data_IF_810497646545
#
_entry.id   IF_810497646545
#
_cell.length_a   1.000
_cell.length_b   1.000
_cell.length_c   1.000
_cell.angle_alpha   90.00
_cell.angle_beta   90.00
_cell.angle_gamma   90.00
#
_symmetry.space_group_name_H-M   'P 1'
#
loop_
_entity.id
_entity.type
_entity.pdbx_description
1 polymer ?
#
# COMPACT_ATOMS: atom_id res chain seq x y z
N UNK A 1 0.41 1.78 -10.02
CA UNK A 1 1.31 2.43 -10.72
C UNK A 1 0.10 3.88 -10.85
N UNK A 2 0.71 4.47 -12.53
CA UNK A 2 0.62 5.97 -12.80
C UNK A 2 -0.61 6.29 -14.00
N UNK A 3 -1.77 5.42 -13.61
CA UNK A 3 -2.85 5.57 -14.61
C UNK A 3 -3.39 6.80 -14.40
N UNK A 4 -4.35 7.42 -15.60
CA UNK A 4 -4.59 8.99 -15.57
C UNK A 4 -3.11 9.68 -15.90
N UNK A 5 -2.00 9.85 -14.90
CA UNK A 5 -1.36 10.84 -15.36
C UNK A 5 -0.98 11.29 -16.85
N UNK A 6 -0.90 10.54 -17.46
CA UNK A 6 -0.36 10.22 -18.86
C UNK A 6 -1.60 11.05 -19.58
N UNK A 7 -2.71 10.93 -19.77
CA UNK A 7 -3.71 11.20 -20.46
C UNK A 7 -3.87 13.11 -19.79
N UNK A 8 -3.84 12.89 -17.94
CA UNK A 8 -3.56 14.87 -17.71
C UNK A 8 -2.42 15.27 -18.82
N UNK A 9 -1.52 14.78 -18.41
CA UNK A 9 -0.04 15.52 -19.81
C UNK A 9 -0.65 15.47 -20.98
N UNK A 10 -0.84 14.44 -21.68
CA UNK A 10 -0.89 14.81 -22.80
C UNK A 10 -2.11 15.72 -23.31
N UNK A 11 -3.47 15.89 -22.77
CA UNK A 11 -4.39 17.38 -22.46
C UNK A 11 -4.03 18.32 -22.16
N UNK A 12 -3.35 18.52 -21.23
CA UNK A 12 -2.77 19.92 -20.72
C UNK A 12 -1.32 19.78 -22.07
N UNK A 13 -0.84 19.10 -22.64
CA UNK A 13 -0.31 19.93 -24.03
C UNK A 13 -0.53 19.99 -24.89
N UNK A 14 -1.98 19.46 -24.98
CA UNK A 14 -2.60 19.73 -26.45
C UNK A 14 -3.40 20.72 -26.03
N UNK A 15 -4.26 21.34 -24.85
CA UNK A 15 -5.02 22.99 -24.44
C UNK A 15 -3.90 23.36 -24.47
N UNK A 16 -2.39 23.26 -24.34
CA UNK A 16 -1.49 24.70 -24.28
C UNK A 16 -1.23 25.12 -25.88
N UNK A 17 -0.55 23.80 -26.56
CA UNK A 17 -0.81 23.92 -28.27
C UNK A 17 -1.59 24.99 -28.73
N UNK A 18 -2.67 25.07 -28.56
CA UNK A 18 -4.23 25.24 -29.11
C UNK A 18 -4.66 26.76 -28.67
N UNK A 19 -3.95 27.03 -27.68
CA UNK A 19 -4.31 28.29 -26.64
C UNK A 19 -6.01 27.85 -26.16
N UNK A 20 -6.73 26.90 -25.45
CA UNK A 20 -7.37 26.70 -24.66
C UNK A 20 -7.38 26.59 -23.07
N UNK A 21 -5.94 26.53 -22.90
CA UNK A 21 -5.51 26.36 -21.53
C UNK A 21 -5.47 27.87 -20.92
N UNK A 22 -5.62 28.96 -21.38
CA UNK A 22 -5.97 30.51 -21.20
C UNK A 22 -7.10 30.48 -20.92
N UNK A 23 -8.31 29.91 -21.87
CA UNK A 23 -9.76 30.02 -20.99
C UNK A 23 -10.52 28.79 -20.49
N UNK A 24 -9.40 27.76 -19.71
CA UNK A 24 -10.01 26.43 -18.91
C UNK A 24 -10.97 27.12 -17.98
N UNK A 25 -12.34 26.43 -17.95
CA UNK A 25 -12.97 26.63 -16.60
C UNK A 25 -12.70 26.14 -15.69
N UNK A 26 -12.71 26.63 -14.66
CA UNK A 26 -11.92 27.15 -13.73
C UNK A 26 -12.54 25.02 -13.00
N UNK A 27 -13.96 25.04 -13.16
CA UNK A 27 -14.28 23.47 -13.00
C UNK A 27 -13.92 22.06 -13.48
N UNK A 28 -13.44 22.33 -14.88
CA UNK A 28 -12.12 21.40 -15.47
C UNK A 28 -10.78 21.38 -14.70
N UNK A 29 -10.05 22.44 -14.51
CA UNK A 29 -8.94 22.24 -13.81
C UNK A 29 -9.35 21.46 -12.21
N UNK A 30 -10.49 22.00 -11.54
CA UNK A 30 -10.76 21.95 -10.13
C UNK A 30 -10.28 19.51 -10.37
N UNK A 31 -11.49 19.58 -11.18
CA UNK A 31 -11.33 17.98 -11.05
C UNK A 31 -10.40 17.61 -11.62
N UNK A 32 -9.90 18.02 -12.58
CA UNK A 32 -8.38 17.43 -13.43
C UNK A 32 -7.41 17.40 -11.94
N UNK A 33 -7.58 18.27 -11.14
CA UNK A 33 -6.75 18.00 -10.00
C UNK A 33 -6.77 17.09 -8.39
N UNK A 34 -8.45 17.09 -8.76
CA UNK A 34 -9.04 16.02 -7.71
C UNK A 34 -9.10 14.68 -8.13
N UNK A 35 -8.92 14.24 -9.25
CA UNK A 35 -8.60 13.24 -9.72
C UNK A 35 -7.12 13.15 -9.60
N UNK A 36 -6.21 13.59 -10.14
CA UNK A 36 -4.56 13.58 -9.73
C UNK A 36 -4.96 12.84 -8.25
N UNK A 37 -5.05 14.13 -7.63
CA UNK A 37 -4.89 13.55 -5.94
C UNK A 37 -5.33 12.54 -5.56
N UNK A 38 -6.24 12.22 -6.03
CA UNK A 38 -7.15 10.62 -6.06
C UNK A 38 -6.11 9.71 -6.30
N UNK A 39 -5.73 9.59 -7.60
CA UNK A 39 -4.26 8.64 -7.94
C UNK A 39 -3.27 8.92 -7.11
N UNK A 40 -2.87 9.87 -6.83
CA UNK A 40 -1.39 9.81 -5.78
C UNK A 40 -1.65 9.12 -4.58
N UNK A 41 -2.71 9.29 -3.92
CA UNK A 41 -3.18 8.73 -3.11
C UNK A 41 -3.51 6.91 -3.09
N UNK A 42 -3.81 6.69 -4.22
CA UNK A 42 -3.92 5.28 -4.73
C UNK A 42 -2.87 4.46 -5.22
N UNK A 43 -2.05 5.13 -5.64
CA UNK A 43 -0.97 5.05 -6.14
C UNK A 43 0.21 4.81 -4.74
N UNK A 44 0.74 5.48 -4.33
CA UNK A 44 1.45 5.69 -3.24
C UNK A 44 0.70 4.53 -2.27
N UNK A 45 0.07 4.36 -1.43
CA UNK A 45 -0.77 3.35 -0.67
C UNK A 45 -0.30 2.09 -1.47
N UNK A 46 -0.53 1.72 -2.51
CA UNK A 46 -0.46 0.03 -3.14
C UNK A 46 0.72 0.21 -3.27
N UNK A 47 1.56 0.93 -3.80
CA UNK A 47 3.15 0.88 -3.37
C UNK A 47 4.12 0.62 -2.10
N UNK A 48 3.26 1.23 -1.23
CA UNK A 48 3.84 1.06 0.00
C UNK A 48 3.75 -0.07 0.61
N UNK A 49 2.26 -0.65 0.28
CA UNK A 49 2.30 -1.85 1.11
C UNK A 49 2.47 -3.34 -0.02
N UNK A 50 2.07 -3.23 -1.27
CA UNK A 50 2.01 -4.12 -2.19
C UNK A 50 3.06 -4.36 -2.70
N UNK A 51 4.18 -3.50 -3.09
CA UNK A 51 5.21 -3.60 -4.19
C UNK A 51 6.51 -3.35 -2.73
N UNK A 52 6.32 -2.53 -1.61
CA UNK A 52 7.85 -2.25 -0.82
C UNK A 52 7.88 -2.66 0.36
N UNK A 53 6.61 -3.30 0.90
CA UNK A 53 6.94 -3.46 2.26
C UNK A 53 7.07 -5.29 2.59
N UNK A 54 7.27 -6.24 1.23
CA UNK A 54 8.07 -7.22 1.53
C UNK A 54 9.66 -6.82 1.81
N UNK A 55 10.10 -6.11 1.36
CA UNK A 55 11.50 -5.79 1.34
C UNK A 55 11.79 -5.23 2.99
N UNK A 56 11.07 -5.54 3.91
CA UNK A 56 10.76 -4.97 5.31
C UNK A 56 10.64 -6.19 6.12
N UNK A 57 9.45 -6.23 5.68
CA UNK A 57 8.58 -7.23 6.49
C UNK A 57 8.53 -8.29 6.33
N UNK A 58 9.16 -9.44 7.18
CA UNK A 58 9.24 -10.94 7.04
C UNK A 58 7.32 -11.36 7.17
N UNK A 59 6.69 -11.68 6.39
CA UNK A 59 5.40 -12.38 6.54
C UNK A 59 5.35 -13.00 7.94
N UNK A 60 6.19 -14.18 7.90
CA UNK A 60 6.40 -15.56 8.65
C UNK A 60 6.45 -15.15 9.94
N UNK A 61 7.28 -14.10 9.90
CA UNK A 61 7.53 -13.23 11.50
C UNK A 61 6.74 -13.58 12.60
N UNK A 62 4.91 -12.54 12.06
CA UNK A 62 4.19 -12.82 12.20
C UNK A 62 3.02 -14.30 12.80
N UNK A 63 3.78 -14.90 12.82
CA UNK A 63 3.71 -16.69 13.37
C UNK A 63 3.91 -16.59 14.99
N UNK A 64 4.99 -15.99 15.05
CA UNK A 64 5.23 -15.74 16.48
C UNK A 64 5.06 -14.80 17.52
N UNK A 65 4.87 -13.61 17.03
CA UNK A 65 4.22 -12.47 17.29
C UNK A 65 3.18 -13.17 18.55
N UNK A 66 3.41 -12.14 19.48
CA UNK A 66 2.05 -11.81 21.18
C UNK A 66 1.49 -10.82 19.96
N UNK A 67 0.10 -11.54 19.58
CA UNK A 67 -1.02 -10.45 19.28
C UNK A 67 -1.79 -9.68 20.26
N UNK A 68 -1.67 -9.36 21.70
CA UNK A 68 -1.49 -8.62 22.69
C UNK A 68 -0.47 -7.47 22.74
N UNK A 69 0.61 -7.79 22.28
CA UNK A 69 1.56 -6.84 22.39
C UNK A 69 1.67 -5.73 20.94
N UNK A 70 1.33 -7.12 19.94
CA UNK A 70 1.10 -5.88 18.81
C UNK A 70 0.10 -5.15 18.46
N UNK A 71 -1.08 -5.58 19.64
CA UNK A 71 -1.82 -4.36 19.50
C UNK A 71 -1.86 -3.24 19.79
N UNK A 72 -1.29 -3.60 21.21
CA UNK A 72 -0.68 -2.44 22.14
C UNK A 72 0.61 -1.34 21.52
N UNK A 73 1.53 -2.17 20.66
CA UNK A 73 1.99 -0.99 19.53
C UNK A 73 1.28 -0.11 18.34
N UNK A 74 0.23 -0.83 18.21
CA UNK A 74 -0.52 -0.57 16.99
C UNK A 74 -1.47 0.44 17.37
N UNK A 75 -2.26 0.55 18.73
CA UNK A 75 -2.73 1.60 19.46
C UNK A 75 -1.59 2.69 20.15
N UNK A 76 -0.42 2.61 20.02
CA UNK A 76 0.54 3.42 20.54
C UNK A 76 1.09 4.11 18.93
N UNK A 77 0.85 3.81 18.31
CA UNK A 77 1.18 5.07 17.11
C UNK A 77 0.04 5.41 16.61
N UNK A 78 -1.06 5.04 16.43
CA UNK A 78 -2.39 5.62 16.16
C UNK A 78 -3.56 5.65 16.85
N UNK A 79 -3.92 6.23 16.29
CA UNK A 79 -5.88 6.66 16.64
C UNK A 79 -6.58 5.45 16.00
N UNK A 80 -6.50 4.91 15.71
CA UNK A 80 -7.19 4.24 15.58
C UNK A 80 -7.09 2.79 16.09
N UNK A 81 -8.38 2.18 16.78
CA UNK A 81 -8.52 1.32 17.45
C UNK A 81 -8.24 0.01 16.91
N UNK A 82 -7.20 -1.11 17.26
CA UNK A 82 -6.76 -2.16 16.90
C UNK A 82 -6.64 -3.28 18.19
N UNK A 83 -7.62 -4.39 17.94
CA UNK A 83 -7.80 -4.81 19.19
C UNK A 83 -6.45 -6.34 18.79
N UNK A 84 -6.44 -7.02 19.92
CA UNK A 84 -5.41 -8.16 19.96
C UNK A 84 -6.35 -9.67 19.43
N UNK A 85 -7.65 -9.55 19.24
CA UNK A 85 -8.58 -10.50 18.41
C UNK A 85 -8.29 -10.59 16.97
N UNK A 86 -8.22 -9.32 16.60
CA UNK A 86 -8.17 -8.97 15.19
C UNK A 86 -7.23 -8.98 14.39
N UNK A 87 -5.98 -8.62 15.35
CA UNK A 87 -4.36 -9.58 15.17
C UNK A 87 -4.34 -10.84 14.54
N UNK A 88 -5.22 -11.33 15.91
CA UNK A 88 -4.70 -12.87 16.22
C UNK A 88 -5.83 -13.51 15.13
N UNK A 89 -6.48 -12.70 14.57
CA UNK A 89 -7.33 -13.53 13.38
C UNK A 89 -6.07 -13.74 11.85
N UNK A 90 -5.36 -11.98 12.00
CA UNK A 90 -4.90 -11.93 11.01
C UNK A 90 -3.75 -12.84 10.79
N UNK A 91 -3.10 -13.26 12.14
CA UNK A 91 -2.08 -14.36 12.30
C UNK A 91 -2.57 -15.69 12.35
N UNK A 92 -3.77 -16.17 12.59
CA UNK A 92 -4.43 -17.38 12.29
C UNK A 92 -4.67 -17.39 10.56
N UNK A 93 -4.90 -16.49 9.78
CA UNK A 93 -4.95 -16.21 8.44
C UNK A 93 -3.53 -16.83 8.06
N UNK A 94 -2.75 -16.22 8.46
CA UNK A 94 -1.27 -16.28 7.56
C UNK A 94 -0.80 -17.42 8.24
N UNK A 95 -1.30 -18.48 9.65
CA UNK A 95 -0.78 -19.60 9.60
C UNK A 95 -1.56 -20.30 8.65
N UNK A 96 -2.76 -20.42 8.59
CA UNK A 96 -3.45 -21.24 7.25
C UNK A 96 -2.80 -21.33 6.10
N UNK A 97 -2.23 -20.04 5.73
CA UNK A 97 -1.06 -20.03 4.41
C UNK A 97 -0.56 -20.85 4.26
N UNK A 98 0.35 -20.77 5.54
CA UNK A 98 2.04 -21.24 5.61
C UNK A 98 1.37 -22.84 5.82
N UNK A 99 0.92 -22.99 6.63
CA UNK A 99 0.95 -24.48 6.82
C UNK A 99 0.15 -25.50 5.60
N UNK A 100 -0.25 -24.93 4.63
CA UNK A 100 -1.16 -25.21 3.34
C UNK A 100 0.17 -25.69 2.68
N UNK A 101 1.22 -25.29 2.72
CA UNK A 101 2.61 -25.05 1.86
C UNK A 101 2.30 -23.90 0.24
N UNK A 102 1.64 -24.14 0.34
CA UNK A 102 0.79 -22.78 -0.63
C UNK A 102 1.02 -21.25 -0.87
N UNK A 103 2.29 -21.01 -1.04
CA UNK A 103 2.44 -20.12 0.16
C UNK A 103 2.07 -18.77 -1.35
N UNK A 104 1.94 -18.86 -2.35
CA UNK A 104 1.42 -17.94 -3.74
C UNK A 104 2.55 -16.98 -3.87
N UNK A 105 2.38 -15.58 -3.40
CA UNK A 105 3.24 -14.39 -3.69
C UNK A 105 4.13 -14.75 -3.19
N UNK A 106 4.31 -14.96 -1.62
CA UNK A 106 5.63 -15.55 -0.76
C UNK A 106 6.44 -16.87 -1.30
N UNK A 107 6.28 -17.24 -2.30
CA UNK A 107 7.12 -18.27 -2.61
C UNK A 107 8.60 -17.72 -2.89
N UNK A 108 9.24 -18.61 -2.18
CA UNK A 108 11.34 -17.93 -2.23
C UNK A 108 10.75 -16.76 -1.95
N UNK A 109 10.33 -15.81 -1.09
CA UNK A 109 10.59 -14.60 -0.41
C UNK A 109 11.80 -14.62 0.41
N UNK A 110 12.70 -13.68 0.63
CA UNK A 110 14.20 -13.24 0.99
C UNK A 110 13.82 -13.77 2.39
N UNK A 111 12.63 -13.38 3.11
CA UNK A 111 12.25 -13.43 4.37
C UNK A 111 12.36 -15.09 5.04
N UNK A 112 12.21 -15.72 4.30
CA UNK A 112 11.89 -17.25 4.49
C UNK A 112 13.07 -18.05 4.85
N UNK A 113 12.55 -18.64 6.10
CA UNK A 113 14.18 -18.91 6.76
C UNK A 113 15.21 -17.83 7.27
N UNK A 114 14.81 -16.66 7.36
CA UNK A 114 15.55 -15.41 8.23
C UNK A 114 16.41 -14.94 6.89
N UNK A 115 16.45 -13.65 7.00
CA UNK A 115 17.94 -13.18 6.88
C UNK A 115 18.27 -11.72 7.35
N UNK A 116 19.17 -11.35 6.98
CA UNK A 116 19.74 -10.43 7.69
C UNK A 116 19.71 -8.93 7.72
N UNK A 117 18.90 -8.71 7.13
CA UNK A 117 18.08 -7.62 6.43
C UNK A 117 17.29 -7.38 6.78
N UNK A 118 16.19 -8.27 7.33
CA UNK A 118 14.94 -8.30 8.57
C UNK A 118 15.50 -7.57 9.30
N UNK A 119 14.73 -7.11 9.95
CA UNK A 119 14.98 -6.00 11.21
C UNK A 119 13.70 -6.18 12.29
N UNK A 120 12.71 -6.65 11.79
CA UNK A 120 11.54 -6.37 12.98
C UNK A 120 11.17 -8.24 13.13
#
# INVERSE_FOLDING_TARGET
VCTYTHALASTRCVDNAVGVDANLPDNARLIRNLVLAAQFLHDHIVHFYHLHALDWVDVTGALTADPKKAASIANSISSRVTKAEDLKAVQDKVKGLVDSGQLGIFTNAYFLGGHKGYYL
#
